data_IF_194869708003
#
_entry.id   IF_194869708003
#
_cell.length_a   1.000
_cell.length_b   1.000
_cell.length_c   1.000
_cell.angle_alpha   90.00
_cell.angle_beta   90.00
_cell.angle_gamma   90.00
#
_symmetry.space_group_name_H-M   'P 1'
#
loop_
_entity.id
_entity.type
_entity.pdbx_description
1 polymer ?
#
# COMPACT_ATOMS: atom_id res chain seq x y z
N UNK A 1 -27.80 11.48 -10.30
CA UNK A 1 -27.51 13.44 -9.36
C UNK A 1 -28.79 12.73 -8.25
N UNK A 2 -28.37 13.65 -7.32
CA UNK A 2 -27.47 14.11 -6.50
C UNK A 2 -27.74 13.06 -4.98
N UNK A 3 -26.57 13.38 -4.31
CA UNK A 3 -26.32 12.91 -2.67
C UNK A 3 -27.57 13.40 -1.67
N UNK A 4 -27.73 12.16 -0.87
CA UNK A 4 -28.63 12.24 0.88
C UNK A 4 -27.57 13.22 1.77
N UNK A 5 -27.60 14.25 1.23
CA UNK A 5 -26.76 15.59 2.18
C UNK A 5 -27.97 17.03 1.94
N UNK A 6 -28.89 16.49 2.38
CA UNK A 6 -29.39 17.94 3.24
C UNK A 6 -31.42 17.42 3.75
N UNK A 7 -30.86 17.42 5.11
CA UNK A 7 -32.15 17.33 5.78
C UNK A 7 -31.49 17.21 7.21
N UNK A 8 -31.05 18.73 7.22
CA UNK A 8 -30.72 19.91 8.31
C UNK A 8 -30.54 20.96 8.02
N UNK A 9 -31.78 21.67 8.29
CA UNK A 9 -31.93 23.18 8.05
C UNK A 9 -33.61 23.43 8.15
N UNK A 10 -35.01 22.84 8.50
CA UNK A 10 -35.79 23.24 9.34
C UNK A 10 -35.85 23.75 10.61
N UNK A 11 -35.81 24.33 11.09
CA UNK A 11 -35.77 25.39 12.73
C UNK A 11 -36.68 26.44 12.22
N UNK A 12 -37.61 26.92 12.97
CA UNK A 12 -38.62 27.86 12.88
C UNK A 12 -37.74 28.82 13.62
N UNK A 13 -38.03 29.90 12.71
CA UNK A 13 -37.87 31.18 13.66
C UNK A 13 -38.91 31.82 14.12
N UNK A 14 -38.58 31.25 15.28
CA UNK A 14 -40.05 32.46 16.41
C UNK A 14 -39.46 33.52 16.49
N UNK A 15 -40.07 35.03 16.26
CA UNK A 15 -40.00 36.06 15.96
C UNK A 15 -40.11 36.42 17.24
N UNK A 16 -39.35 36.92 18.10
CA UNK A 16 -39.61 37.07 19.58
C UNK A 16 -39.95 38.45 19.57
N UNK A 17 -40.77 38.44 20.41
CA UNK A 17 -41.66 39.77 20.60
C UNK A 17 -41.25 41.05 21.19
N UNK A 18 -41.84 42.18 21.02
CA UNK A 18 -41.44 43.42 21.25
C UNK A 18 -41.13 43.35 23.14
N UNK A 19 -42.13 42.78 23.99
CA UNK A 19 -42.36 42.11 25.28
C UNK A 19 -40.68 41.79 25.68
N UNK A 20 -40.45 40.60 25.31
CA UNK A 20 -39.21 40.34 25.81
C UNK A 20 -38.22 41.04 24.46
N UNK A 21 -37.91 41.75 23.91
CA UNK A 21 -36.89 42.61 24.01
C UNK A 21 -36.72 43.94 24.75
N UNK A 22 -37.71 44.69 25.17
CA UNK A 22 -37.87 45.29 26.52
C UNK A 22 -37.50 44.47 27.85
N UNK A 23 -38.09 43.56 27.93
CA UNK A 23 -37.21 42.55 28.69
C UNK A 23 -35.93 42.72 28.88
N UNK A 24 -35.02 42.43 27.76
CA UNK A 24 -33.33 42.04 27.59
C UNK A 24 -32.61 43.01 27.85
N UNK A 25 -33.50 44.00 27.28
CA UNK A 25 -32.79 46.25 27.88
C UNK A 25 -32.74 45.86 28.70
N UNK A 26 -33.64 45.84 29.53
CA UNK A 26 -33.71 46.02 31.04
C UNK A 26 -32.83 45.08 31.79
N UNK A 27 -32.79 43.93 31.77
CA UNK A 27 -31.77 43.44 32.34
C UNK A 27 -30.17 43.40 31.70
N UNK A 28 -29.89 43.87 30.76
CA UNK A 28 -28.94 44.70 30.01
C UNK A 28 -28.82 46.05 30.79
N UNK A 29 -29.46 46.92 30.84
CA UNK A 29 -29.14 48.41 31.58
C UNK A 29 -29.06 47.68 33.51
N UNK A 30 -29.95 46.57 34.03
CA UNK A 30 -29.71 46.78 35.21
C UNK A 30 -28.10 45.79 35.16
N UNK A 31 -27.72 44.84 34.36
CA UNK A 31 -26.36 44.17 34.71
C UNK A 31 -25.40 45.69 34.41
N UNK A 32 -25.39 46.44 33.65
CA UNK A 32 -24.47 47.74 33.66
C UNK A 32 -24.28 48.57 34.64
N UNK A 33 -25.38 48.86 35.30
CA UNK A 33 -25.94 49.89 36.15
C UNK A 33 -24.91 49.47 37.53
N UNK A 34 -24.68 48.37 37.83
CA UNK A 34 -24.08 47.54 38.78
C UNK A 34 -22.08 48.14 38.28
N UNK A 35 -21.67 48.25 39.65
CA UNK A 35 -20.16 48.83 39.74
C UNK A 35 -19.07 47.66 39.63
N UNK A 36 -18.69 47.58 38.53
CA UNK A 36 -17.41 46.26 38.60
C UNK A 36 -17.24 45.29 39.85
N UNK A 37 -17.47 44.27 39.86
CA UNK A 37 -16.83 44.00 40.96
C UNK A 37 -15.64 43.54 41.12
N UNK A 38 -14.69 44.24 42.21
CA UNK A 38 -13.06 43.83 41.80
C UNK A 38 -12.35 42.78 41.83
N UNK A 39 -11.65 42.13 40.41
CA UNK A 39 -10.96 40.79 40.88
C UNK A 39 -10.33 40.23 41.79
N UNK A 40 -11.18 39.24 42.16
CA UNK A 40 -10.99 38.39 43.41
C UNK A 40 -10.11 37.62 43.49
N UNK A 41 -8.94 36.99 44.38
CA UNK A 41 -8.58 36.33 44.08
C UNK A 41 -8.99 34.57 43.66
N UNK A 42 -9.89 34.56 43.45
CA UNK A 42 -10.66 33.41 42.87
C UNK A 42 -10.63 33.11 41.62
N UNK A 43 -10.81 34.71 41.16
CA UNK A 43 -10.93 35.07 39.42
C UNK A 43 -9.56 34.32 38.45
N UNK A 44 -8.63 34.81 39.87
CA UNK A 44 -6.87 34.28 38.98
C UNK A 44 -6.86 33.09 39.25
N UNK A 45 -7.42 32.52 40.28
CA UNK A 45 -7.30 30.94 40.32
C UNK A 45 -7.95 30.34 39.18
N UNK A 46 -9.25 30.50 39.12
CA UNK A 46 -9.92 29.89 37.47
C UNK A 46 -9.42 30.27 36.45
N UNK A 47 -8.86 31.38 35.95
CA UNK A 47 -8.03 31.93 34.88
C UNK A 47 -6.66 31.00 34.76
N UNK A 48 -5.97 30.83 35.90
CA UNK A 48 -5.05 29.99 35.75
C UNK A 48 -4.84 28.47 35.54
N UNK A 49 -6.46 27.51 36.30
CA UNK A 49 -6.42 26.62 35.94
C UNK A 49 -6.64 26.18 35.26
N UNK A 50 -7.14 27.43 33.91
CA UNK A 50 -7.90 27.25 32.59
C UNK A 50 -6.89 27.46 31.88
N UNK A 51 -5.67 28.13 31.55
CA UNK A 51 -4.75 28.40 31.04
C UNK A 51 -3.69 27.08 31.80
N UNK A 52 -3.32 27.00 32.78
CA UNK A 52 -2.58 25.42 32.57
C UNK A 52 -3.61 24.13 32.09
N UNK A 53 -4.92 24.23 31.77
CA UNK A 53 -5.55 22.70 31.48
C UNK A 53 -5.56 22.97 29.44
N UNK A 54 -5.28 24.52 29.34
CA UNK A 54 -5.09 24.60 27.90
C UNK A 54 -3.85 24.23 27.48
N UNK A 55 -2.27 24.67 28.52
CA UNK A 55 -1.01 24.19 28.26
C UNK A 55 -0.71 22.91 28.36
N UNK A 56 -1.60 22.13 29.82
CA UNK A 56 -1.76 20.78 29.31
C UNK A 56 -2.23 19.93 28.04
N UNK A 57 -2.95 20.78 27.89
CA UNK A 57 -4.23 20.21 26.41
C UNK A 57 -3.10 20.28 25.04
N UNK A 58 -2.10 21.32 25.21
CA UNK A 58 -1.76 21.85 23.95
C UNK A 58 -0.33 21.16 23.88
N UNK A 59 0.13 20.92 25.39
CA UNK A 59 1.39 20.38 25.24
C UNK A 59 1.09 18.29 24.95
N UNK A 60 -0.22 18.09 25.56
CA UNK A 60 -0.62 16.61 25.22
C UNK A 60 -0.76 16.35 23.65
N UNK A 61 -1.50 17.65 22.99
CA UNK A 61 -1.72 17.69 21.86
C UNK A 61 -0.16 17.73 20.94
N UNK A 62 0.71 18.71 21.26
CA UNK A 62 1.93 18.33 20.58
C UNK A 62 2.69 17.03 21.15
N UNK A 63 2.54 16.71 21.85
CA UNK A 63 3.30 15.00 22.43
C UNK A 63 2.56 13.84 21.74
N UNK A 64 1.55 13.48 21.08
CA UNK A 64 0.70 13.09 20.65
C UNK A 64 1.06 13.37 18.79
N UNK A 65 0.81 14.66 18.43
CA UNK A 65 0.82 14.86 17.20
C UNK A 65 2.71 15.12 16.40
N UNK A 66 3.60 15.81 17.50
CA UNK A 66 4.70 15.93 17.21
C UNK A 66 5.64 14.98 17.26
N UNK A 67 5.52 13.63 18.13
CA UNK A 67 6.21 12.44 18.36
C UNK A 67 6.47 12.60 16.96
N UNK A 68 7.87 12.38 16.66
CA UNK A 68 8.49 11.90 15.55
C UNK A 68 8.06 10.40 15.35
N UNK A 69 7.24 9.82 13.88
CA UNK A 69 6.93 8.60 13.32
C UNK A 69 8.16 8.00 13.50
N UNK A 70 8.53 7.69 14.92
CA UNK A 70 9.29 6.16 14.90
C UNK A 70 8.69 4.96 15.11
N UNK A 71 8.08 4.97 14.35
CA UNK A 71 7.38 3.67 14.68
C UNK A 71 6.75 3.15 13.02
N UNK A 72 7.57 1.72 12.18
CA UNK A 72 8.67 1.03 12.51
C UNK A 72 9.34 1.20 11.34
N UNK A 73 10.61 1.16 11.88
CA UNK A 73 11.18 0.40 10.58
C UNK A 73 10.92 -0.91 10.78
N UNK A 74 9.94 -1.09 9.41
CA UNK A 74 9.69 -2.89 8.40
C UNK A 74 11.26 -2.89 8.06
N UNK A 75 11.62 -3.91 8.81
CA UNK A 75 13.11 -4.40 8.09
C UNK A 75 12.99 -4.11 6.31
N UNK A 76 13.79 -3.35 6.09
CA UNK A 76 13.89 -2.15 5.21
C UNK A 76 14.27 -2.79 3.75
N UNK A 77 12.90 -3.58 3.24
CA UNK A 77 12.94 -4.08 1.97
C UNK A 77 13.34 -3.08 0.88
N UNK A 78 12.79 -1.79 0.80
CA UNK A 78 13.08 -1.00 -0.32
C UNK A 78 14.68 -0.78 -0.65
N UNK A 79 15.43 -0.78 0.06
CA UNK A 79 16.64 -1.34 -0.40
C UNK A 79 16.92 -2.41 -1.45
N UNK A 80 15.99 -3.42 -1.68
CA UNK A 80 16.05 -4.79 -2.25
C UNK A 80 15.39 -3.96 -3.63
N UNK A 81 14.21 -3.36 -3.93
CA UNK A 81 13.47 -2.42 -4.64
C UNK A 81 14.32 -1.06 -5.22
N UNK A 82 15.39 -0.82 -4.61
CA UNK A 82 15.99 0.78 -5.19
C UNK A 82 16.51 0.37 -6.09
N UNK A 83 16.44 1.46 -6.94
CA UNK A 83 17.73 1.79 -8.11
C UNK A 83 19.12 0.70 -7.58
N UNK A 84 19.52 0.32 -9.00
CA UNK A 84 20.86 -0.15 -8.10
C UNK A 84 20.98 -1.54 -6.89
N UNK A 85 19.66 -1.69 -6.49
CA UNK A 85 19.59 -2.77 -5.44
C UNK A 85 19.34 -4.13 -6.17
N UNK A 86 19.90 -5.08 -6.02
CA UNK A 86 19.86 -6.85 -6.44
C UNK A 86 18.29 -6.77 -7.16
N UNK A 87 17.11 -6.27 -7.22
CA UNK A 87 15.85 -6.68 -7.97
C UNK A 87 16.17 -5.59 -9.24
N UNK A 88 16.76 -4.47 -9.57
CA UNK A 88 17.24 -3.66 -10.60
C UNK A 88 17.95 -3.63 -11.02
N UNK A 89 18.00 -4.27 -12.16
CA UNK A 89 18.92 -4.01 -13.13
C UNK A 89 17.99 -3.65 -14.10
N UNK A 90 18.77 -2.87 -14.84
CA UNK A 90 18.40 -2.40 -15.96
C UNK A 90 18.68 -2.57 -17.40
N UNK A 91 18.89 -1.82 -18.15
CA UNK A 91 19.59 -2.20 -19.46
C UNK A 91 20.43 -2.76 -19.70
N UNK A 92 20.63 -3.92 -20.29
CA UNK A 92 22.25 -4.84 -20.47
C UNK A 92 22.61 -4.80 -21.92
N UNK A 93 24.05 -5.24 -22.20
CA UNK A 93 24.30 -5.11 -23.63
C UNK A 93 24.72 -6.55 -24.04
N UNK A 94 24.48 -7.08 -25.23
CA UNK A 94 25.20 -8.19 -25.69
C UNK A 94 26.33 -8.12 -26.77
N UNK A 95 27.07 -9.24 -27.56
CA UNK A 95 27.75 -9.01 -28.41
C UNK A 95 26.43 -8.97 -29.94
N UNK A 96 27.23 -8.56 -30.50
CA UNK A 96 26.61 -8.48 -32.21
C UNK A 96 26.46 -10.15 -32.68
N UNK A 97 27.44 -11.05 -32.38
CA UNK A 97 27.36 -12.44 -32.79
C UNK A 97 26.40 -13.04 -31.59
N UNK A 98 25.72 -12.25 -30.49
CA UNK A 98 24.66 -12.79 -29.90
C UNK A 98 23.23 -12.20 -30.31
N UNK A 99 23.20 -10.93 -30.66
CA UNK A 99 22.31 -10.27 -31.04
C UNK A 99 21.90 -10.68 -32.62
N UNK A 100 22.70 -11.38 -33.15
CA UNK A 100 22.08 -12.11 -34.35
C UNK A 100 21.64 -13.11 -34.48
N UNK A 101 21.63 -14.04 -33.06
CA UNK A 101 20.55 -15.07 -32.95
C UNK A 101 19.17 -14.71 -32.09
N UNK A 102 18.55 -13.63 -31.56
CA UNK A 102 17.58 -13.42 -31.12
C UNK A 102 16.52 -13.26 -32.36
N UNK A 103 15.54 -13.79 -32.04
CA UNK A 103 14.36 -13.83 -33.19
C UNK A 103 13.85 -12.60 -33.70
N UNK A 104 14.11 -11.31 -32.74
CA UNK A 104 13.59 -10.24 -33.10
C UNK A 104 15.34 -9.51 -32.92
N UNK A 105 15.30 -8.41 -34.01
CA UNK A 105 16.38 -7.47 -33.70
C UNK A 105 16.80 -6.24 -32.75
N UNK A 106 17.66 -6.00 -32.38
CA UNK A 106 17.60 -5.07 -31.80
C UNK A 106 19.11 -3.87 -32.04
N UNK A 107 18.79 -2.72 -31.39
CA UNK A 107 19.54 -1.80 -31.59
C UNK A 107 20.69 -1.73 -31.02
N UNK A 108 22.20 -1.34 -31.45
CA UNK A 108 23.58 -1.13 -31.08
C UNK A 108 22.97 -0.14 -30.16
N UNK A 109 24.46 -0.43 -28.79
CA UNK A 109 24.62 1.02 -27.77
C UNK A 109 25.37 1.81 -28.58
N UNK A 110 24.34 2.99 -28.41
CA UNK A 110 24.74 4.87 -28.61
C UNK A 110 25.94 4.81 -27.85
N UNK A 111 26.74 5.51 -28.39
CA UNK A 111 28.54 5.51 -28.29
C UNK A 111 29.84 4.67 -27.91
N UNK A 112 28.87 3.19 -28.52
CA UNK A 112 29.61 1.77 -28.13
C UNK A 112 29.61 1.41 -29.63
N UNK A 113 29.81 1.93 -30.67
CA UNK A 113 29.66 1.09 -32.12
C UNK A 113 30.85 0.38 -32.13
N UNK A 114 31.84 0.60 -32.02
CA UNK A 114 33.13 0.60 -32.38
C UNK A 114 33.41 -1.27 -31.30
N UNK A 115 32.70 -1.26 -30.42
CA UNK A 115 32.70 -2.60 -29.25
C UNK A 115 31.81 -3.38 -30.50
N UNK A 116 30.88 -3.15 -30.88
CA UNK A 116 29.80 -3.50 -31.82
C UNK A 116 28.54 -4.30 -30.35
N UNK A 117 28.71 -3.34 -29.20
CA UNK A 117 27.26 -3.95 -28.28
C UNK A 117 26.00 -3.67 -28.99
N UNK A 118 25.13 -4.55 -28.46
CA UNK A 118 23.91 -4.13 -28.85
C UNK A 118 22.85 -3.95 -27.64
N UNK A 119 22.06 -3.48 -27.28
CA UNK A 119 20.93 -3.13 -26.34
C UNK A 119 19.92 -4.30 -25.78
N UNK A 120 19.42 -4.56 -24.67
CA UNK A 120 19.20 -5.61 -24.27
C UNK A 120 18.53 -5.37 -23.04
N UNK A 121 17.33 -5.75 -22.35
CA UNK A 121 16.62 -5.99 -21.12
C UNK A 121 16.03 -7.63 -21.22
N UNK A 122 16.65 -8.28 -19.85
CA UNK A 122 16.40 -9.32 -19.30
C UNK A 122 14.72 -9.40 -18.92
N UNK A 123 14.13 -10.21 -19.37
CA UNK A 123 13.00 -9.45 -18.65
C UNK A 123 12.23 -9.78 -17.36
N UNK A 124 13.00 -11.01 -16.85
CA UNK A 124 12.90 -11.31 -15.15
C UNK A 124 13.13 -9.52 -14.92
N UNK A 125 13.89 -8.87 -15.16
CA UNK A 125 14.01 -7.81 -14.37
C UNK A 125 12.91 -6.23 -15.02
N UNK A 126 12.77 -6.54 -15.62
CA UNK A 126 11.20 -6.10 -16.34
C UNK A 126 10.00 -6.52 -15.80
N UNK A 127 9.54 -7.78 -14.98
CA UNK A 127 8.71 -8.44 -14.23
C UNK A 127 9.09 -7.72 -12.82
N UNK A 128 10.38 -7.81 -12.51
CA UNK A 128 10.62 -6.96 -11.10
C UNK A 128 10.48 -5.11 -11.05
N UNK A 129 10.60 -4.69 -11.99
CA UNK A 129 10.42 -2.80 -11.96
C UNK A 129 8.81 -3.18 -11.79
N UNK A 130 7.92 -3.79 -12.86
CA UNK A 130 6.69 -3.61 -12.83
C UNK A 130 5.86 -4.16 -11.98
N UNK A 131 6.34 -4.89 -10.92
CA UNK A 131 6.18 -5.65 -9.82
C UNK A 131 6.42 -4.62 -8.98
N UNK A 132 7.38 -3.51 -8.54
CA UNK A 132 7.66 -2.61 -8.14
C UNK A 132 6.64 -1.11 -7.86
N UNK A 133 6.45 -1.37 -9.31
CA UNK A 133 5.71 -0.23 -9.93
C UNK A 133 4.23 -0.63 -9.23
N UNK A 134 3.38 -1.95 -9.16
CA UNK A 134 2.50 -2.67 -8.93
C UNK A 134 2.31 -2.35 -7.11
N UNK A 135 3.67 -2.69 -6.60
CA UNK A 135 3.28 -2.74 -5.01
C UNK A 135 3.30 -0.59 -4.75
N UNK A 136 4.10 0.11 -5.27
CA UNK A 136 3.78 1.45 -5.06
C UNK A 136 2.40 2.15 -5.39
N UNK A 137 1.74 1.88 -6.44
CA UNK A 137 0.43 2.22 -6.79
C UNK A 137 -0.82 1.57 -5.66
N UNK A 138 -0.45 0.18 -5.24
CA UNK A 138 -1.52 -0.44 -4.14
C UNK A 138 -1.35 0.37 -2.63
N UNK A 139 -0.12 0.91 -2.37
CA UNK A 139 0.37 1.28 -1.47
C UNK A 139 0.53 2.87 -0.75
N UNK A 140 -1.22 3.49 -1.17
CA UNK A 140 -1.12 4.66 -1.28
C UNK A 140 -0.79 5.82 0.07
N UNK A 141 -1.34 5.03 1.16
CA UNK A 141 -0.83 6.22 1.93
C UNK A 141 0.45 6.20 2.41
N UNK A 142 1.42 5.26 2.14
CA UNK A 142 2.79 5.34 1.72
C UNK A 142 3.41 6.13 0.73
N UNK A 143 2.70 5.68 -0.23
CA UNK A 143 3.28 6.25 -1.98
C UNK A 143 2.14 7.00 -3.02
N UNK A 144 0.51 7.18 -2.75
CA UNK A 144 -0.46 7.64 -3.66
C UNK A 144 -2.04 6.97 -3.57
N UNK A 145 -3.02 6.66 -3.82
CA UNK A 145 -4.03 6.17 -3.64
C UNK A 145 -4.43 4.78 -3.91
N UNK A 146 -4.78 3.81 -2.98
CA UNK A 146 -5.99 2.55 -3.68
C UNK A 146 -5.71 2.07 -2.36
N UNK A 147 -6.85 1.53 -1.82
CA UNK A 147 -7.30 0.79 -0.30
C UNK A 147 -7.23 -1.03 -0.29
N UNK A 148 -6.91 -1.66 0.46
CA UNK A 148 -6.91 -3.38 0.58
C UNK A 148 -7.21 -3.90 2.37
N UNK A 149 -7.47 -4.90 1.89
CA UNK A 149 -8.13 -5.46 2.85
C UNK A 149 -7.78 -5.56 4.21
N UNK A 150 -8.39 -6.40 5.21
CA UNK A 150 -8.00 -6.88 6.48
C UNK A 150 -6.69 -6.78 6.81
N UNK A 151 -5.62 -6.93 7.87
CA UNK A 151 -4.22 -8.07 8.06
C UNK A 151 -4.26 -9.20 7.86
N UNK A 152 -3.32 -9.87 8.06
CA UNK A 152 -3.18 -11.43 8.05
C UNK A 152 -3.17 -11.63 9.76
N UNK A 153 -1.75 -10.59 9.88
CA UNK A 153 -1.79 -11.25 11.44
C UNK A 153 -2.57 -10.55 12.87
N UNK A 154 -2.93 -11.31 13.76
CA UNK A 154 -3.26 -10.14 15.10
C UNK A 154 -2.69 -9.58 15.40
N UNK A 155 -2.82 -8.48 15.86
CA UNK A 155 -2.12 -7.35 16.24
C UNK A 155 -1.27 -6.79 15.37
N UNK A 156 -0.81 -6.77 14.22
CA UNK A 156 -0.38 -5.91 13.43
C UNK A 156 -0.85 -5.06 12.70
N UNK A 157 -0.35 -3.30 13.37
CA UNK A 157 -1.07 -2.35 12.97
C UNK A 157 -0.82 -1.62 11.62
N UNK A 158 -0.69 -2.59 10.33
CA UNK A 158 -0.39 -2.33 9.42
C UNK A 158 -1.12 -3.06 8.43
N UNK A 159 -1.70 -2.52 7.71
CA UNK A 159 -3.07 -2.94 6.64
C UNK A 159 -2.43 -3.42 5.27
N UNK A 160 -0.84 -3.60 5.76
CA UNK A 160 0.21 -3.73 4.23
C UNK A 160 0.39 -5.22 4.25
N UNK A 161 -0.68 -5.82 5.13
CA UNK A 161 -0.03 -7.62 4.96
C UNK A 161 0.14 -8.51 3.83
N UNK A 162 -1.90 -8.08 3.39
CA UNK A 162 -2.07 -9.11 2.35
C UNK A 162 -1.38 -8.75 1.19
N UNK A 163 -1.14 -7.45 0.85
CA UNK A 163 -0.78 -7.00 -0.43
C UNK A 163 0.66 -7.36 -0.56
N UNK A 164 1.50 -7.00 0.59
CA UNK A 164 2.78 -7.12 0.44
C UNK A 164 3.53 -8.15 0.51
N UNK A 165 2.69 -8.90 1.13
CA UNK A 165 2.91 -10.82 0.87
C UNK A 165 2.64 -11.34 -0.30
N UNK A 166 1.42 -10.69 -1.18
CA UNK A 166 1.13 -10.93 -2.49
C UNK A 166 2.18 -10.53 -3.55
N UNK A 167 2.65 -9.57 -3.18
CA UNK A 167 4.05 -8.89 -4.23
C UNK A 167 5.17 -9.36 -3.95
N UNK A 168 5.43 -9.87 -2.61
CA UNK A 168 6.54 -11.04 -2.55
C UNK A 168 6.78 -12.43 -3.08
N UNK A 169 5.35 -13.24 -2.76
CA UNK A 169 5.13 -14.27 -3.34
C UNK A 169 5.59 -14.06 -4.92
N UNK A 170 4.84 -13.08 -5.93
CA UNK A 170 4.97 -12.48 -6.86
C UNK A 170 6.54 -12.60 -7.15
N UNK A 171 6.97 -11.51 -6.39
CA UNK A 171 8.64 -11.77 -6.81
C UNK A 171 9.45 -12.96 -6.14
N UNK A 172 9.10 -13.54 -5.52
CA UNK A 172 9.98 -14.91 -5.31
C UNK A 172 9.94 -16.05 -6.74
N UNK A 173 8.45 -15.54 -7.17
CA UNK A 173 7.99 -16.76 -8.29
C UNK A 173 9.31 -16.47 -9.43
N UNK A 174 9.11 -15.28 -9.50
CA UNK A 174 10.07 -14.33 -10.74
C UNK A 174 11.18 -14.78 -10.36
N UNK A 175 11.84 -14.42 -9.31
CA UNK A 175 13.29 -15.03 -9.08
C UNK A 175 13.66 -16.51 -9.29
N UNK A 176 12.48 -17.47 -8.80
CA UNK A 176 13.00 -18.63 -8.61
C UNK A 176 12.27 -19.68 -10.71
N UNK A 177 11.60 -18.46 -11.12
CA UNK A 177 11.58 -18.61 -12.66
C UNK A 177 11.75 -17.72 -13.73
N UNK A 178 13.48 -17.09 -12.90
CA UNK A 178 13.49 -15.75 -13.94
C UNK A 178 13.39 -16.40 -15.32
N UNK A 179 12.49 -15.28 -16.02
CA UNK A 179 12.81 -15.06 -17.27
C UNK A 179 14.12 -14.57 -18.12
N UNK A 180 14.85 -15.06 -18.50
CA UNK A 180 15.97 -14.75 -19.42
C UNK A 180 15.57 -14.26 -20.68
N UNK A 181 14.58 -14.00 -21.39
CA UNK A 181 14.08 -13.97 -22.48
C UNK A 181 14.75 -12.34 -23.05
N UNK A 182 15.77 -11.97 -23.64
CA UNK A 182 15.88 -10.66 -24.29
C UNK A 182 14.50 -9.67 -24.84
N UNK A 183 14.40 -8.63 -23.70
CA UNK A 183 13.58 -7.80 -24.58
C UNK A 183 14.14 -6.85 -25.11
N UNK A 184 13.73 -6.66 -26.35
CA UNK A 184 15.00 -5.99 -27.52
C UNK A 184 14.72 -4.06 -27.66
N UNK A 185 15.80 -3.39 -27.80
CA UNK A 185 15.47 -2.14 -28.34
C UNK A 185 15.87 -1.86 -29.48
N UNK A 186 14.32 -0.85 -29.51
CA UNK A 186 14.39 -0.37 -31.51
C UNK A 186 13.88 1.09 -31.48
N UNK A 187 14.58 1.45 -32.77
CA UNK A 187 14.17 2.88 -32.89
C UNK A 187 12.52 2.98 -32.82
N UNK A 188 11.82 4.05 -31.81
CA UNK A 188 10.47 4.51 -32.23
C UNK A 188 10.19 5.98 -32.83
N UNK A 189 9.55 5.82 -33.97
CA UNK A 189 9.66 6.70 -34.75
C UNK A 189 8.62 7.70 -34.20
N UNK A 190 7.70 7.58 -33.68
CA UNK A 190 6.42 8.31 -32.85
C UNK A 190 7.12 9.13 -31.97
N UNK A 191 8.14 8.65 -31.14
CA UNK A 191 9.23 9.02 -29.97
C UNK A 191 10.48 9.78 -30.39
N UNK A 192 10.72 9.65 -31.53
CA UNK A 192 12.16 9.96 -31.81
C UNK A 192 13.27 9.10 -30.42
N UNK A 193 12.83 8.02 -30.07
CA UNK A 193 13.96 7.45 -29.32
C UNK A 193 14.20 6.23 -29.45
N UNK A 194 14.64 5.60 -28.96
CA UNK A 194 14.89 4.06 -28.83
C UNK A 194 14.27 3.21 -27.50
N UNK A 195 12.98 2.39 -28.04
CA UNK A 195 12.35 2.11 -26.37
C UNK A 195 12.27 0.62 -26.70
N UNK A 196 12.05 0.07 -25.54
CA UNK A 196 11.96 -1.45 -25.93
C UNK A 196 11.07 -1.69 -26.30
N UNK A 197 10.68 -3.14 -26.63
CA UNK A 197 9.81 -3.91 -27.11
C UNK A 197 9.61 -5.27 -25.88
N UNK A 198 8.13 -5.25 -25.40
CA UNK A 198 8.03 -6.41 -24.74
C UNK A 198 7.11 -7.73 -25.46
N UNK A 199 7.07 -7.63 -26.54
CA UNK A 199 5.97 -8.56 -27.11
C UNK A 199 7.66 -9.65 -27.89
N UNK A 200 7.88 -9.99 -27.18
CA UNK A 200 8.97 -10.88 -27.31
C UNK A 200 8.47 -12.24 -27.04
N UNK A 201 9.16 -13.33 -27.91
CA UNK A 201 8.71 -14.65 -27.82
C UNK A 201 9.02 -15.88 -26.84
N UNK A 202 7.99 -16.22 -26.43
CA UNK A 202 8.36 -16.93 -24.94
C UNK A 202 8.17 -18.54 -25.05
N UNK A 203 8.89 -19.05 -24.16
CA UNK A 203 8.52 -20.52 -24.08
C UNK A 203 7.93 -20.76 -22.52
N UNK A 204 6.45 -20.82 -22.75
CA UNK A 204 5.61 -21.35 -21.94
C UNK A 204 5.32 -22.63 -21.64
N UNK A 205 4.42 -22.93 -20.51
CA UNK A 205 4.32 -23.89 -19.78
C UNK A 205 2.85 -24.43 -20.29
N UNK A 206 2.49 -25.61 -20.43
CA UNK A 206 0.80 -25.86 -21.18
C UNK A 206 -0.23 -25.15 -19.97
N UNK A 207 -0.46 -24.19 -20.44
CA UNK A 207 -1.39 -23.55 -19.09
C UNK A 207 -3.03 -24.23 -19.34
N UNK A 208 -3.52 -24.46 -20.24
CA UNK A 208 -4.46 -25.22 -20.45
C UNK A 208 -4.40 -26.11 -19.31
N UNK A 209 -3.89 -26.99 -19.68
CA UNK A 209 -3.43 -28.70 -18.52
C UNK A 209 -3.09 -28.27 -17.36
N UNK A 210 -2.38 -26.81 -16.84
CA UNK A 210 -2.59 -26.60 -15.13
C UNK A 210 -3.83 -26.22 -14.78
N UNK A 211 -4.50 -25.14 -16.18
CA UNK A 211 -5.60 -24.96 -15.97
C UNK A 211 -7.22 -26.15 -15.23
N UNK A 212 -6.85 -27.10 -16.21
CA UNK A 212 -7.77 -28.18 -16.41
C UNK A 212 -7.74 -29.10 -14.81
N UNK A 213 -6.10 -29.23 -14.51
CA UNK A 213 -6.05 -30.00 -13.20
C UNK A 213 -6.42 -29.17 -12.08
N UNK A 214 -6.25 -28.00 -11.92
CA UNK A 214 -6.73 -27.13 -11.12
C UNK A 214 -8.12 -26.77 -10.47
N UNK A 215 -9.04 -27.09 -12.05
CA UNK A 215 -10.61 -26.84 -11.86
C UNK A 215 -11.10 -28.24 -11.58
N UNK A 216 -10.52 -29.45 -11.86
CA UNK A 216 -10.65 -30.45 -11.63
C UNK A 216 -11.14 -30.35 -9.56
N UNK A 217 -9.50 -30.04 -9.59
CA UNK A 217 -9.26 -30.55 -7.68
C UNK A 217 -9.67 -28.92 -6.97
N UNK A 218 -10.77 -28.02 -7.35
CA UNK A 218 -11.14 -26.94 -7.23
C UNK A 218 -12.26 -27.48 -5.76
N UNK A 219 -11.52 -26.51 -4.37
CA UNK A 219 -13.10 -26.99 -3.08
C UNK A 219 -13.57 -25.64 -3.29
N UNK A 220 -15.18 -26.61 -3.67
CA UNK A 220 -16.47 -25.89 -4.03
C UNK A 220 -16.77 -25.12 -2.45
N UNK A 221 -17.21 -26.14 -1.51
CA UNK A 221 -17.36 -26.19 -0.52
C UNK A 221 -16.61 -25.10 0.54
N UNK A 222 -17.41 -24.48 1.32
CA UNK A 222 -16.50 -23.46 2.39
C UNK A 222 -16.27 -24.40 3.42
N UNK A 223 -14.82 -24.33 4.11
CA UNK A 223 -14.16 -24.86 4.84
C UNK A 223 -13.97 -23.36 6.08
N UNK A 224 -14.00 -24.69 7.44
CA UNK A 224 -13.64 -23.63 8.48
C UNK A 224 -11.81 -23.66 8.78
N UNK A 225 -11.11 -22.31 8.38
CA UNK A 225 -10.26 -22.29 8.37
C UNK A 225 -9.61 -22.13 10.00
N UNK A 226 -10.35 -22.13 10.91
CA UNK A 226 -9.63 -22.34 12.20
C UNK A 226 -10.33 -23.28 12.87
N UNK A 227 -10.24 -24.77 12.61
CA UNK A 227 -10.05 -25.69 12.63
C UNK A 227 -9.35 -26.55 12.50
N UNK A 228 -7.89 -26.88 12.99
CA UNK A 228 -6.49 -27.66 12.23
C UNK A 228 -6.99 -29.01 13.26
N UNK A 229 -7.03 -30.01 11.83
CA UNK A 229 -6.58 -31.83 12.42
C UNK A 229 -5.65 -31.48 12.48
N UNK A 230 -5.14 -32.49 13.31
CA UNK A 230 -3.59 -33.23 13.92
C UNK A 230 -3.51 -34.35 13.06
N UNK A 231 -2.12 -34.21 12.62
CA UNK A 231 -1.71 -35.47 11.26
C UNK A 231 -2.06 -36.56 12.11
N UNK A 232 -2.12 -36.81 13.23
CA UNK A 232 -2.95 -38.36 13.67
C UNK A 232 -3.84 -38.80 13.32
N UNK A 233 -5.07 -38.02 13.55
CA UNK A 233 -6.22 -37.69 12.90
C UNK A 233 -6.25 -38.24 11.23
N UNK A 234 -5.19 -38.06 10.24
CA UNK A 234 -5.03 -37.89 8.79
C UNK A 234 -4.58 -39.62 8.91
N UNK A 235 -3.75 -39.74 9.73
CA UNK A 235 -3.10 -41.49 9.38
C UNK A 235 -3.79 -42.93 10.10
N UNK A 236 -4.54 -42.20 11.30
CA UNK A 236 -5.82 -43.15 11.90
C UNK A 236 -6.15 -44.15 11.58
N UNK A 237 -5.49 -45.54 10.72
CA UNK A 237 -6.37 -46.73 10.44
C UNK A 237 -5.04 -48.07 9.79
N UNK A 238 -3.93 -47.87 10.77
CA UNK A 238 -3.27 -48.86 10.43
C UNK A 238 -2.18 -48.82 11.66
N UNK A 239 -3.55 -49.51 12.75
CA UNK A 239 -2.61 -50.39 13.96
C UNK A 239 -2.83 -51.15 13.63
N UNK A 240 -2.24 -52.44 13.31
CA UNK A 240 -2.15 -54.08 13.14
C UNK A 240 -0.99 -54.67 13.32
N UNK A 241 -1.00 -54.89 14.57
CA UNK A 241 -0.48 -56.42 15.10
C UNK A 241 1.14 -56.22 15.03
N UNK A 242 2.14 -56.37 16.00
CA UNK A 242 3.16 -55.84 16.42
C UNK A 242 3.23 -58.03 17.28
N UNK A 243 4.38 -58.25 16.69
CA UNK A 243 4.63 -59.51 16.89
C UNK A 243 5.09 -59.98 18.00
N UNK A 244 4.96 -61.23 18.37
CA UNK A 244 5.45 -61.75 20.00
C UNK A 244 5.87 -63.09 19.14
N UNK A 245 7.06 -63.87 19.38
CA UNK A 245 7.98 -65.23 19.14
C UNK A 245 7.04 -66.23 19.52
#
# INVERSE_FOLDING_TARGET
>A
MASPYHRLLSHDKDSLSRDDLEKELDDIVEANSTPPRRFTFRRLIELGTLLASLMINVFLVFFIYARPTAICQTHDVDPLWNIGGPLYFGVSWITKDEAALLPNWTEPLPGHEKDEHYLINLDVFHQLHCLNFIRKALNPERYGPAGLGPPLYKDDPTPFDHTDHCVNIIRENIMCNADITPNVWQWNEERQVIFPHFDTIRTCRNFDAIYDWAKEREVRDSWNSSVHLSLELAHGGMHGHGHGH
#
